data_IF_194319658251
#
_entry.id   IF_194319658251
#
_cell.length_a   1.000
_cell.length_b   1.000
_cell.length_c   1.000
_cell.angle_alpha   90.00
_cell.angle_beta   90.00
_cell.angle_gamma   90.00
#
_symmetry.space_group_name_H-M   'P 1'
#
loop_
_entity.id
_entity.type
_entity.pdbx_description
1 polymer ?
#
# COMPACT_ATOMS: atom_id res chain seq x y z
N UNK A 1 -16.92 5.31 11.60
CA UNK A 1 -16.80 6.57 11.06
C UNK A 1 -18.12 6.52 9.55
N UNK A 2 -17.95 8.42 9.55
CA UNK A 2 -18.63 8.45 8.35
C UNK A 2 -18.36 8.47 7.12
N UNK A 3 -18.63 7.99 6.23
CA UNK A 3 -18.22 7.91 4.67
C UNK A 3 -18.05 9.02 3.89
N UNK A 4 -16.98 9.76 3.59
CA UNK A 4 -16.86 11.53 3.28
C UNK A 4 -16.46 11.22 1.87
N UNK A 5 -17.14 11.88 1.06
CA UNK A 5 -17.17 12.37 -0.22
C UNK A 5 -16.43 13.53 -0.63
N UNK A 6 -15.65 13.33 -1.40
CA UNK A 6 -14.53 14.87 -1.83
C UNK A 6 -15.22 15.98 -3.00
N UNK A 7 -14.84 16.75 -2.98
CA UNK A 7 -14.87 17.85 -3.92
C UNK A 7 -13.79 17.90 -4.59
N UNK A 8 -14.06 18.54 -6.03
CA UNK A 8 -13.44 18.36 -7.11
C UNK A 8 -12.16 18.48 -6.39
N UNK A 9 -11.72 20.10 -5.79
CA UNK A 9 -10.95 20.51 -5.20
C UNK A 9 -10.20 19.75 -4.66
N UNK A 10 -10.80 19.00 -3.52
CA UNK A 10 -10.43 18.04 -2.45
C UNK A 10 -9.46 17.24 -3.34
N UNK A 11 -10.19 17.06 -4.08
CA UNK A 11 -9.56 15.33 -5.05
C UNK A 11 -7.83 16.32 -5.92
N UNK A 12 -8.34 17.47 -6.36
CA UNK A 12 -6.86 18.13 -7.28
C UNK A 12 -5.70 18.05 -6.03
N UNK A 13 -6.23 18.47 -4.78
CA UNK A 13 -5.30 18.61 -3.58
C UNK A 13 -4.27 17.17 -3.46
N UNK A 14 -5.50 15.95 -3.05
CA UNK A 14 -5.39 14.82 -2.89
C UNK A 14 -4.06 14.29 -4.10
N UNK A 15 -4.37 14.78 -5.55
CA UNK A 15 -3.75 14.17 -6.39
C UNK A 15 -2.36 15.30 -6.61
N UNK A 16 -2.05 16.18 -5.90
CA UNK A 16 -0.89 16.65 -5.55
C UNK A 16 0.05 16.08 -4.30
N UNK A 17 -0.33 15.46 -3.41
CA UNK A 17 0.43 14.84 -2.04
C UNK A 17 0.31 13.45 -2.66
N UNK A 18 -0.47 13.22 -3.60
CA UNK A 18 -0.29 11.65 -4.22
C UNK A 18 0.80 11.83 -5.41
N UNK A 19 1.09 13.19 -6.16
CA UNK A 19 2.03 12.73 -6.79
C UNK A 19 3.11 13.04 -6.50
N UNK A 20 3.79 13.82 -4.70
CA UNK A 20 4.69 13.85 -4.42
C UNK A 20 5.13 12.13 -3.27
N UNK A 21 4.45 11.34 -3.06
CA UNK A 21 4.26 10.09 -2.40
C UNK A 21 4.27 9.05 -3.53
N UNK A 22 4.21 9.82 -4.98
CA UNK A 22 4.88 8.71 -6.20
C UNK A 22 6.55 8.75 -6.63
N UNK A 23 6.83 10.22 -6.50
CA UNK A 23 8.30 11.06 -6.34
C UNK A 23 8.54 10.65 -5.02
N UNK A 24 8.91 10.21 -4.40
CA UNK A 24 9.26 9.48 -3.02
C UNK A 24 9.41 8.12 -3.42
N UNK A 25 8.61 7.26 -3.56
CA UNK A 25 8.57 5.96 -3.85
C UNK A 25 9.20 5.62 -5.25
N UNK A 26 9.31 6.20 -6.28
CA UNK A 26 10.41 6.16 -7.25
C UNK A 26 11.55 6.79 -6.98
N UNK A 27 11.88 7.55 -6.20
CA UNK A 27 13.63 7.75 -5.96
C UNK A 27 14.03 6.45 -5.02
N UNK A 28 13.24 6.27 -4.00
CA UNK A 28 13.66 4.82 -3.38
C UNK A 28 13.55 3.73 -4.10
N UNK A 29 12.87 3.31 -5.25
CA UNK A 29 12.83 2.36 -6.06
C UNK A 29 14.15 2.28 -6.96
N UNK A 30 14.34 3.76 -7.66
CA UNK A 30 15.64 3.78 -8.33
C UNK A 30 17.30 3.54 -7.55
N UNK A 31 16.97 3.97 -6.04
CA UNK A 31 18.23 3.79 -5.56
C UNK A 31 18.03 2.25 -4.66
N UNK A 32 16.92 0.72 -5.10
CA UNK A 32 17.27 -0.04 -4.25
C UNK A 32 17.92 -1.24 -4.89
N UNK A 33 19.03 -1.39 -4.34
CA UNK A 33 19.88 -1.90 -5.15
C UNK A 33 20.75 -2.90 -4.17
N UNK A 34 21.64 -4.62 -4.00
CA UNK A 34 22.17 -5.13 -3.66
C UNK A 34 22.89 -3.98 -3.03
N UNK A 35 23.26 -4.42 -1.51
CA UNK A 35 24.07 -3.94 -0.29
C UNK A 35 23.52 -2.13 0.07
N UNK A 36 22.31 -2.06 -0.27
CA UNK A 36 21.86 -0.47 0.39
C UNK A 36 21.06 -0.70 1.66
N UNK A 37 21.00 -0.47 2.80
CA UNK A 37 20.25 -0.46 3.75
C UNK A 37 18.70 0.37 3.52
N UNK A 38 17.72 -0.59 4.07
CA UNK A 38 16.63 -0.10 4.52
C UNK A 38 16.62 1.70 4.94
N UNK A 39 17.70 1.80 5.96
CA UNK A 39 17.44 3.07 6.17
C UNK A 39 18.29 4.24 5.16
N UNK A 40 18.68 4.18 4.45
CA UNK A 40 18.74 5.03 3.17
C UNK A 40 18.01 4.86 2.54
N UNK A 41 16.98 3.99 1.90
CA UNK A 41 15.79 4.14 1.10
C UNK A 41 15.02 5.03 1.93
N UNK A 42 14.69 5.26 3.05
CA UNK A 42 14.01 5.95 3.72
C UNK A 42 14.11 7.54 4.11
N UNK A 43 15.87 7.39 4.47
CA UNK A 43 16.43 9.22 4.17
C UNK A 43 16.17 9.38 2.63
N UNK A 44 16.34 8.99 1.57
CA UNK A 44 15.85 9.19 0.65
C UNK A 44 14.52 9.36 0.03
N UNK A 45 13.63 8.36 0.56
CA UNK A 45 12.62 9.21 0.30
C UNK A 45 11.86 10.38 1.23
N UNK A 46 12.52 10.85 2.40
CA UNK A 46 12.16 11.66 3.20
C UNK A 46 12.66 13.05 2.70
N UNK A 47 13.84 12.65 2.32
CA UNK A 47 14.47 14.05 1.40
C UNK A 47 13.18 14.45 0.25
N UNK A 48 12.79 13.55 -0.22
CA UNK A 48 12.06 13.79 -1.17
C UNK A 48 10.88 14.33 -0.86
N UNK A 49 9.86 14.03 0.30
CA UNK A 49 8.91 14.55 0.87
C UNK A 49 8.96 16.18 1.00
N UNK A 50 9.91 16.05 1.79
CA UNK A 50 10.26 17.32 2.76
C UNK A 50 10.77 18.68 2.04
N UNK A 51 11.62 17.98 0.74
CA UNK A 51 12.35 19.22 0.02
C UNK A 51 11.00 19.65 -0.79
N UNK A 52 9.74 19.04 -0.99
CA UNK A 52 8.29 19.78 -1.54
C UNK A 52 7.17 20.24 -0.84
N UNK A 53 8.02 20.55 0.80
CA UNK A 53 6.98 21.05 1.48
C UNK A 53 6.24 20.01 2.21
N UNK A 54 6.10 19.02 2.10
CA UNK A 54 4.81 18.14 2.50
C UNK A 54 5.82 17.20 3.84
N UNK A 55 4.89 16.83 4.52
CA UNK A 55 5.19 15.93 5.52
C UNK A 55 4.68 14.54 5.83
N UNK A 56 5.67 13.66 6.40
CA UNK A 56 6.01 12.38 5.95
C UNK A 56 4.39 11.99 7.21
N UNK A 57 3.89 10.69 6.47
CA UNK A 57 2.70 10.39 7.26
C UNK A 57 2.58 9.30 8.41
N UNK A 58 3.38 8.89 7.93
CA UNK A 58 3.74 7.62 8.47
C UNK A 58 4.95 7.80 9.86
N UNK A 59 5.42 8.80 9.49
CA UNK A 59 6.63 9.28 10.98
C UNK A 59 5.53 9.33 12.03
N UNK A 60 5.72 9.47 13.44
CA UNK A 60 5.47 9.37 14.45
C UNK A 60 3.69 8.77 14.69
N UNK A 61 3.55 8.08 13.17
CA UNK A 61 2.02 7.90 13.76
C UNK A 61 1.89 6.98 14.71
N UNK A 62 0.28 6.64 15.35
CA UNK A 62 0.46 6.20 16.65
C UNK A 62 -0.13 4.47 16.27
N UNK A 63 0.57 3.85 17.17
CA UNK A 63 0.28 2.53 16.98
C UNK A 63 -1.47 2.33 17.82
N UNK A 64 -2.40 1.59 17.08
CA UNK A 64 -3.55 1.16 17.52
C UNK A 64 -3.52 0.03 18.84
N UNK A 65 -2.50 -0.06 19.18
CA UNK A 65 -2.02 -1.75 20.30
C UNK A 65 -1.57 -1.02 21.16
N UNK A 66 -0.29 0.32 20.93
CA UNK A 66 0.71 -0.09 21.74
C UNK A 66 0.83 1.67 22.01
N UNK A 67 -0.04 2.43 22.98
CA UNK A 67 0.42 3.95 23.00
C UNK A 67 2.00 4.42 23.13
N UNK A 68 2.50 3.63 23.49
CA UNK A 68 4.36 3.49 23.96
C UNK A 68 5.20 3.33 22.66
N UNK A 69 4.60 3.36 21.45
CA UNK A 69 5.29 2.73 20.48
C UNK A 69 4.50 3.26 19.26
N UNK A 70 4.92 4.61 18.80
CA UNK A 70 4.34 5.25 17.47
C UNK A 70 5.64 4.77 16.17
N UNK A 71 4.81 4.55 15.20
CA UNK A 71 5.96 4.19 13.73
C UNK A 71 7.37 5.42 13.70
N UNK A 72 8.64 4.86 13.58
CA UNK A 72 9.48 5.28 14.13
C UNK A 72 10.16 6.22 12.49
N UNK A 73 9.62 5.77 11.45
CA UNK A 73 10.38 6.07 9.88
C UNK A 73 9.37 6.58 8.97
N UNK A 74 9.88 7.40 7.86
CA UNK A 74 8.80 7.80 7.11
C UNK A 74 8.27 6.81 6.30
N UNK A 75 8.87 5.90 6.04
CA UNK A 75 8.34 4.94 4.96
C UNK A 75 8.28 3.41 6.09
N UNK A 76 7.66 2.49 5.18
CA UNK A 76 7.85 1.15 5.68
C UNK A 76 8.93 0.32 4.60
N UNK A 77 9.68 -0.54 5.24
CA UNK A 77 10.64 -1.54 4.01
C UNK A 77 10.51 -2.84 4.61
N UNK A 78 9.27 -3.40 3.90
CA UNK A 78 9.07 -5.24 4.12
C UNK A 78 9.77 -5.74 3.28
N UNK A 79 10.68 -7.26 3.49
CA UNK A 79 11.31 -8.05 3.05
C UNK A 79 10.78 -9.58 3.06
N UNK A 80 10.67 -10.10 2.25
CA UNK A 80 10.54 -11.49 1.89
C UNK A 80 9.53 -11.91 2.70
N UNK A 81 9.15 -12.59 4.22
CA UNK A 81 8.23 -12.86 4.47
C UNK A 81 7.26 -11.48 5.92
N UNK A 82 7.94 -10.73 5.53
CA UNK A 82 7.51 -9.31 5.77
C UNK A 82 6.64 -8.78 4.86
N UNK A 83 5.17 -8.70 5.84
CA UNK A 83 4.12 -8.11 4.56
C UNK A 83 3.73 -6.66 4.67
N UNK A 84 3.69 -6.09 5.60
CA UNK A 84 3.80 -4.61 5.80
C UNK A 84 4.49 -3.96 6.79
N UNK A 85 4.80 -2.88 6.99
CA UNK A 85 5.17 -2.48 8.33
C UNK A 85 6.51 -2.76 8.81
N UNK A 86 7.24 -2.79 7.96
CA UNK A 86 8.90 -3.41 8.11
C UNK A 86 9.21 -1.73 8.26
N UNK A 87 10.36 -1.85 9.55
CA UNK A 87 10.85 -0.49 10.40
C UNK A 87 12.01 -0.92 9.32
N UNK A 88 12.26 0.31 8.50
CA UNK A 88 13.61 0.57 7.85
C UNK A 88 14.99 0.74 9.03
N UNK A 89 15.88 0.00 8.89
CA UNK A 89 17.30 -0.39 9.81
C UNK A 89 18.47 -0.28 9.16
N UNK A 90 19.48 -1.04 9.38
CA UNK A 90 20.76 -1.42 9.31
C UNK A 90 20.71 -2.80 8.19
N UNK A 91 19.78 -3.09 8.21
CA UNK A 91 19.62 -4.61 6.87
C UNK A 91 19.96 -3.91 5.84
N UNK A 92 20.33 -4.58 5.31
CA UNK A 92 21.28 -4.84 3.32
C UNK A 92 20.37 -5.38 3.14
N UNK A 93 19.89 -5.17 1.63
CA UNK A 93 19.33 -5.82 0.68
C UNK A 93 20.72 -6.47 0.13
N UNK A 94 19.77 -7.90 -0.31
CA UNK A 94 20.60 -8.96 -1.24
C UNK A 94 19.92 -9.42 -2.45
N UNK A 95 21.10 -10.11 -3.13
CA UNK A 95 20.37 -10.58 -4.51
C UNK A 95 19.14 -11.82 -3.81
N UNK A 96 17.86 -11.54 -4.72
CA UNK A 96 17.36 -12.48 -4.32
C UNK A 96 16.04 -11.77 -3.99
N UNK A 97 15.98 -10.90 -2.60
CA UNK A 97 15.12 -10.17 -1.85
C UNK A 97 13.47 -9.72 -2.45
N UNK A 98 13.03 -10.22 -2.61
CA UNK A 98 11.20 -9.45 -2.83
C UNK A 98 11.18 -8.09 -1.10
N UNK A 99 11.06 -7.25 -2.36
CA UNK A 99 11.10 -5.83 -1.02
C UNK A 99 9.97 -4.91 -1.70
N UNK A 100 9.00 -5.30 -0.44
CA UNK A 100 7.58 -4.39 -0.24
C UNK A 100 7.92 -2.68 0.07
N UNK A 101 7.94 -1.29 -0.79
CA UNK A 101 8.12 0.12 -0.42
C UNK A 101 6.59 0.59 -0.18
N UNK A 102 6.38 0.76 1.20
CA UNK A 102 5.28 2.00 1.23
C UNK A 102 5.71 3.31 1.86
N UNK A 103 4.80 4.31 1.46
CA UNK A 103 4.86 5.87 1.48
C UNK A 103 3.95 6.34 1.39
N UNK A 104 3.60 7.16 2.23
CA UNK A 104 2.84 8.36 2.33
C UNK A 104 2.97 10.12 2.71
N UNK A 105 2.36 10.87 2.35
CA UNK A 105 2.53 12.13 2.80
C UNK A 105 1.43 12.67 2.97
N UNK A 106 1.34 13.95 3.66
CA UNK A 106 0.42 14.76 3.93
C UNK A 106 0.92 16.29 3.17
N UNK A 107 -0.26 16.73 2.15
CA UNK A 107 0.50 18.01 1.39
C UNK A 107 -1.36 18.85 1.89
N UNK A 108 -1.04 19.91 1.90
CA UNK A 108 -2.16 21.16 2.13
C UNK A 108 -3.20 20.44 3.05
N UNK A 109 -2.79 19.66 4.31
CA UNK A 109 -3.78 19.05 4.27
C UNK A 109 -5.10 17.66 4.17
N UNK A 110 -4.02 17.37 2.95
CA UNK A 110 -4.60 16.00 2.16
C UNK A 110 -3.55 14.55 2.07
N UNK A 111 -3.73 14.05 2.73
CA UNK A 111 -2.71 12.86 2.40
C UNK A 111 -2.83 11.70 0.81
N UNK A 112 -1.42 11.64 0.36
CA UNK A 112 -1.73 10.12 -0.76
C UNK A 112 -0.57 9.05 -0.13
N UNK A 113 -0.78 7.95 -0.56
CA UNK A 113 -0.75 6.96 -0.05
C UNK A 113 -0.29 5.84 -0.93
N UNK A 114 0.53 5.05 -1.35
CA UNK A 114 1.00 4.05 -1.85
C UNK A 114 2.40 3.22 -2.18
N UNK A 115 1.70 1.92 -2.27
CA UNK A 115 3.17 1.13 -2.33
C UNK A 115 3.44 0.23 -3.08
N UNK A 116 4.73 -0.47 -3.46
CA UNK A 116 4.98 -1.13 -4.62
C UNK A 116 5.67 -2.25 -4.13
N UNK A 117 6.04 -3.55 -4.39
CA UNK A 117 7.33 -4.30 -4.56
C UNK A 117 7.87 -4.64 -5.61
N UNK A 118 9.20 -4.55 -5.11
CA UNK A 118 10.56 -5.00 -6.09
C UNK A 118 11.57 -5.89 -5.87
N UNK A 119 11.91 -6.74 -6.98
CA UNK A 119 12.58 -7.90 -6.91
C UNK A 119 14.11 -7.01 -6.46
N UNK A 120 15.27 -7.31 -5.82
CA UNK A 120 16.56 -6.90 -5.79
C UNK A 120 17.05 -8.13 -6.30
N UNK A 121 18.28 -7.59 -7.59
CA UNK A 121 18.77 -8.60 -8.14
C UNK A 121 18.28 -9.85 -9.23
N UNK A 122 18.20 -10.81 -8.80
CA UNK A 122 17.72 -12.54 -9.23
C UNK A 122 16.64 -13.13 -8.89
N UNK A 123 15.39 -12.76 -9.12
CA UNK A 123 13.98 -13.17 -8.60
C UNK A 123 14.16 -15.23 -8.40
N UNK A 124 13.72 -15.66 -7.89
CA UNK A 124 13.23 -17.19 -8.35
C UNK A 124 11.89 -16.61 -9.38
N UNK A 125 11.17 -17.81 -10.11
CA UNK A 125 10.32 -17.87 -10.75
C UNK A 125 8.81 -17.38 -10.49
N UNK A 126 8.73 -18.11 -9.20
CA UNK A 126 7.77 -18.49 -8.20
C UNK A 126 7.55 -16.83 -7.42
N UNK A 127 8.75 -15.98 -7.08
CA UNK A 127 8.55 -14.72 -6.43
C UNK A 127 8.11 -13.81 -7.73
N UNK A 128 8.88 -14.04 -8.75
CA UNK A 128 8.50 -13.21 -9.65
C UNK A 128 7.25 -12.89 -10.72
N UNK A 129 6.42 -14.14 -9.94
CA UNK A 129 4.89 -13.89 -10.60
C UNK A 129 4.28 -13.49 -9.14
N UNK A 130 4.52 -13.56 -8.13
CA UNK A 130 4.11 -13.35 -6.91
C UNK A 130 4.18 -11.88 -7.10
N UNK A 131 5.19 -11.67 -7.37
CA UNK A 131 5.20 -9.78 -7.52
C UNK A 131 4.00 -9.62 -8.78
N UNK A 132 4.75 -9.84 -9.79
CA UNK A 132 3.47 -9.99 -11.02
C UNK A 132 2.32 -9.88 -10.78
N UNK A 133 1.88 -10.96 -10.29
CA UNK A 133 0.26 -11.04 -9.92
C UNK A 133 -0.36 -9.88 -8.51
N UNK A 134 0.48 -9.87 -8.12
CA UNK A 134 0.01 -9.07 -6.89
C UNK A 134 -0.50 -7.49 -7.39
N UNK A 135 0.66 -6.84 -8.46
CA UNK A 135 0.55 -5.71 -8.93
C UNK A 135 -0.71 -5.94 -10.01
N UNK A 136 -1.26 -7.19 -10.84
CA UNK A 136 -2.38 -7.36 -11.68
C UNK A 136 -3.24 -7.12 -10.90
N UNK A 137 -3.22 -7.80 -9.71
CA UNK A 137 -5.11 -7.69 -8.85
C UNK A 137 -5.34 -6.65 -7.96
N UNK A 138 -4.10 -5.51 -7.92
CA UNK A 138 -4.51 -4.22 -7.84
C UNK A 138 -5.09 -3.08 -9.10
N UNK A 139 -4.80 -3.50 -10.26
CA UNK A 139 -5.44 -3.04 -11.30
C UNK A 139 -6.42 -3.82 -12.10
N UNK A 140 -6.74 -4.89 -11.46
CA UNK A 140 -8.23 -5.34 -11.07
C UNK A 140 -8.77 -4.60 -10.49
N UNK A 141 -9.01 -4.41 -9.08
CA UNK A 141 -9.38 -3.57 -8.24
C UNK A 141 -9.52 -2.02 -8.45
N UNK A 142 -8.50 -1.63 -9.51
CA UNK A 142 -8.82 -0.34 -9.58
C UNK A 142 -9.86 -0.10 -11.13
N UNK A 143 -9.77 -1.00 -12.07
CA UNK A 143 -10.53 -1.40 -13.19
C UNK A 143 -12.29 -1.48 -12.72
N UNK A 144 -12.06 -2.02 -11.93
CA UNK A 144 -13.51 -2.40 -11.08
C UNK A 144 -14.12 -1.16 -9.94
N UNK A 145 -13.67 0.03 -9.76
CA UNK A 145 -13.64 1.02 -9.13
C UNK A 145 -14.57 2.03 -9.41
N UNK A 146 -15.21 1.82 -10.37
CA UNK A 146 -16.29 2.73 -10.63
C UNK A 146 -17.86 2.74 -10.15
N UNK A 147 -18.36 3.95 -10.42
CA UNK A 147 -19.43 4.32 -10.26
C UNK A 147 -20.51 3.43 -9.98
N UNK A 148 -21.51 2.94 -9.27
CA UNK A 148 -22.72 1.92 -8.90
C UNK A 148 -22.46 0.68 -8.86
N UNK A 149 -21.05 0.10 -9.10
CA UNK A 149 -20.60 -0.81 -8.36
C UNK A 149 -20.25 -0.90 -6.78
N UNK A 150 -19.65 -2.06 -6.37
CA UNK A 150 -19.50 -2.24 -4.84
C UNK A 150 -18.59 -2.38 -4.55
N UNK A 151 -17.89 -2.16 -3.05
CA UNK A 151 -16.82 -2.09 -2.32
C UNK A 151 -16.52 -4.12 -2.40
N UNK A 152 -17.43 -4.78 -2.64
CA UNK A 152 -17.36 -6.11 -2.11
C UNK A 152 -17.01 -6.53 -3.74
N UNK A 153 -16.92 -5.65 -4.97
CA UNK A 153 -16.71 -6.12 -6.16
C UNK A 153 -14.88 -5.49 -6.35
N UNK A 154 -14.54 -4.89 -5.51
CA UNK A 154 -12.85 -4.57 -5.41
C UNK A 154 -12.65 -5.29 -5.24
N UNK A 155 -12.86 -5.83 -3.54
CA UNK A 155 -12.73 -6.90 -2.62
C UNK A 155 -12.09 -8.18 -3.61
N UNK A 156 -13.50 -8.87 -4.33
CA UNK A 156 -13.46 -9.58 -4.83
C UNK A 156 -12.48 -9.92 -6.37
N UNK A 157 -12.66 -8.70 -6.96
CA UNK A 157 -11.61 -8.82 -7.70
C UNK A 157 -9.98 -8.83 -7.27
N UNK A 158 -9.80 -8.41 -6.00
CA UNK A 158 -8.42 -8.85 -5.66
C UNK A 158 -8.22 -10.41 -5.30
N UNK A 159 -9.18 -11.11 -4.37
CA UNK A 159 -9.32 -12.31 -4.10
C UNK A 159 -8.92 -13.01 -5.11
N UNK A 160 -10.01 -13.14 -6.51
CA UNK A 160 -10.31 -14.04 -7.31
C UNK A 160 -8.74 -13.93 -8.03
N UNK A 161 -8.36 -12.70 -8.44
CA UNK A 161 -7.59 -12.70 -9.09
C UNK A 161 -6.06 -13.62 -8.67
N UNK A 162 -5.99 -13.22 -7.25
CA UNK A 162 -5.05 -14.25 -6.63
C UNK A 162 -5.01 -15.18 -6.25
N UNK A 163 -6.19 -16.03 -5.78
CA UNK A 163 -6.74 -17.23 -5.76
C UNK A 163 -6.74 -18.06 -7.01
N UNK A 164 -7.03 -17.46 -8.29
CA UNK A 164 -6.93 -17.81 -9.80
C UNK A 164 -5.58 -18.31 -10.18
N UNK A 165 -4.42 -17.42 -9.47
CA UNK A 165 -2.90 -17.38 -9.50
C UNK A 165 -2.31 -18.57 -8.10
N UNK A 166 -3.34 -19.10 -7.84
CA UNK A 166 -2.27 -20.38 -6.52
C UNK A 166 -1.74 -19.56 -5.35
N UNK A 167 -2.36 -17.85 -5.00
CA UNK A 167 -1.91 -17.14 -4.29
C UNK A 167 -3.02 -16.85 -2.93
N UNK A 168 -2.75 -16.77 -2.31
CA UNK A 168 -3.16 -16.32 -0.82
C UNK A 168 -3.58 -14.58 -0.95
N UNK A 169 -4.71 -14.13 -0.33
CA UNK A 169 -4.92 -12.74 -0.08
C UNK A 169 -4.58 -12.63 1.97
N UNK A 170 -4.37 -11.65 2.70
CA UNK A 170 -4.56 -11.63 3.98
C UNK A 170 -5.49 -11.64 4.37
N UNK A 171 -6.34 -11.65 5.62
CA UNK A 171 -7.63 -11.68 5.75
C UNK A 171 -7.29 -10.43 7.18
N UNK A 172 -6.82 -10.13 7.94
CA UNK A 172 -6.09 -9.66 9.15
C UNK A 172 -6.48 -7.94 8.47
N UNK A 173 -5.76 -7.69 7.80
CA UNK A 173 -5.43 -6.03 6.82
C UNK A 173 -6.09 -5.66 6.15
N UNK A 174 -6.61 -4.79 5.84
CA UNK A 174 -7.49 -4.12 5.16
C UNK A 174 -6.87 -3.08 4.23
N UNK A 175 -6.77 -2.49 3.29
CA UNK A 175 -7.36 -0.89 2.23
C UNK A 175 -8.10 -0.52 3.18
N UNK A 176 -7.72 0.86 2.76
CA UNK A 176 -8.89 2.12 3.58
C UNK A 176 -9.17 3.25 2.89
N UNK A 177 -10.02 4.24 3.14
CA UNK A 177 -10.47 5.57 2.88
C UNK A 177 -9.43 5.93 3.35
N UNK A 178 -8.90 7.15 2.09
CA UNK A 178 -8.02 8.17 1.82
C UNK A 178 -8.61 9.52 1.80
N UNK A 179 -7.91 10.48 2.64
CA UNK A 179 -8.62 11.69 2.47
C UNK A 179 -7.64 12.84 3.64
N UNK A 180 -8.23 13.69 4.46
CA UNK A 180 -7.35 14.59 5.33
C UNK A 180 -6.62 13.49 6.35
N UNK A 181 -7.33 12.36 6.56
CA UNK A 181 -6.73 11.84 7.50
C UNK A 181 -5.85 10.48 6.94
N UNK A 182 -5.40 9.53 7.38
CA UNK A 182 -4.13 8.45 6.55
C UNK A 182 -5.20 7.54 6.11
N UNK A 183 -6.40 7.08 7.43
CA UNK A 183 -7.04 5.80 7.23
C UNK A 183 -8.49 6.53 7.96
N UNK A 184 -9.32 7.04 7.03
CA UNK A 184 -10.81 6.99 6.52
C UNK A 184 -11.53 6.09 6.37
N UNK A 185 -12.88 6.06 6.32
CA UNK A 185 -13.84 5.14 6.18
C UNK A 185 -14.09 5.03 4.45
N UNK A 186 -14.10 4.07 3.56
CA UNK A 186 -14.74 2.64 4.22
C UNK A 186 -13.19 2.10 4.36
N UNK A 187 -13.14 0.74 4.82
CA UNK A 187 -12.52 -0.52 4.90
C UNK A 187 -12.53 -1.37 3.40
N UNK A 188 -11.05 -1.84 2.95
CA UNK A 188 -11.27 -2.32 1.56
C UNK A 188 -10.73 -3.61 1.98
N UNK A 189 -11.52 -4.79 2.05
CA UNK A 189 -10.80 -5.96 2.86
C UNK A 189 -10.19 -6.37 1.26
N UNK A 190 -9.15 -7.04 1.41
CA UNK A 190 -8.67 -8.18 0.39
C UNK A 190 -9.11 -9.27 -0.07
N UNK A 191 -10.78 -9.45 0.44
CA UNK A 191 -11.44 -10.93 0.52
C UNK A 191 -12.40 -10.41 0.44
N UNK A 192 -13.75 -11.03 -0.74
CA UNK A 192 -14.93 -10.40 -0.31
C UNK A 192 -16.17 -11.14 -1.42
N UNK A 193 -17.50 -10.56 -1.66
CA UNK A 193 -18.35 -11.14 -1.90
C UNK A 193 -18.38 -9.84 -3.29
N UNK A 194 -18.63 -10.46 -4.81
CA UNK A 194 -19.62 -9.31 -5.38
C UNK A 194 -20.36 -9.02 -5.28
N UNK A 195 -20.81 -7.65 -5.42
CA UNK A 195 -22.36 -6.76 -5.63
C UNK A 195 -22.70 -6.88 -3.96
N UNK A 196 -22.15 -6.55 -2.90
CA UNK A 196 -21.98 -6.22 -1.78
C UNK A 196 -21.28 -4.95 -1.20
N UNK A 197 -21.27 -4.66 0.02
CA UNK A 197 -21.14 -3.07 0.84
C UNK A 197 -21.58 -2.19 0.33
N UNK A 198 -20.22 -1.61 0.55
CA UNK A 198 -20.86 -0.26 0.41
C UNK A 198 -20.96 0.52 -1.00
N UNK A 199 -22.22 1.37 -1.95
CA UNK A 199 -21.83 1.43 -3.50
C UNK A 199 -21.11 2.46 -3.70
N UNK A 200 -20.02 2.35 -4.69
CA UNK A 200 -19.02 3.60 -4.65
C UNK A 200 -19.71 4.29 -5.85
N UNK A 201 -19.21 5.63 -5.78
CA UNK A 201 -20.53 7.02 -6.38
C UNK A 201 -18.57 7.75 -6.19
N UNK A 202 -19.38 8.93 -7.20
CA UNK A 202 -17.91 10.01 -7.19
C UNK A 202 -17.60 10.80 -6.39
N UNK A 203 -16.27 10.66 -6.25
CA UNK A 203 -15.79 11.53 -5.50
C UNK A 203 -15.50 10.80 -4.13
N UNK A 204 -15.57 9.62 -3.76
CA UNK A 204 -15.24 8.35 -3.22
C UNK A 204 -13.47 8.14 -3.48
N UNK A 205 -12.63 8.53 -2.06
CA UNK A 205 -11.28 8.48 -2.33
C UNK A 205 -11.22 6.71 -1.13
N UNK A 206 -9.95 6.18 -1.65
CA UNK A 206 -9.53 4.87 -1.01
C UNK A 206 -8.03 4.20 -1.92
N UNK A 207 -7.63 3.54 -0.67
CA UNK A 207 -6.65 2.72 -1.15
C UNK A 207 -6.87 1.44 -1.29
N UNK A 208 -7.21 0.74 -2.77
CA UNK A 208 -7.34 -0.59 -2.44
C UNK A 208 -5.22 -1.29 -2.22
N UNK A 209 -5.28 -2.18 -1.41
CA UNK A 209 -3.65 -2.64 -1.19
C UNK A 209 -3.99 -4.20 -1.15
N UNK A 210 -3.49 -4.95 -2.39
CA UNK A 210 -3.74 -6.19 -2.34
C UNK A 210 -2.28 -6.41 -1.59
N UNK A 211 -2.65 -7.45 -0.83
CA UNK A 211 -1.54 -8.54 0.24
C UNK A 211 -1.96 -9.15 -0.28
N UNK A 212 -0.73 -10.28 -1.35
CA UNK A 212 -0.66 -12.09 -1.23
C UNK A 212 0.35 -12.48 -0.74
N UNK A 213 0.15 -13.49 -0.38
CA UNK A 213 1.44 -14.69 -0.06
C UNK A 213 1.32 -16.02 -0.67
N UNK A 214 2.66 -16.49 -1.10
CA UNK A 214 2.85 -17.60 -1.66
C UNK A 214 1.96 -19.10 -0.42
N UNK A 215 2.23 -18.73 0.40
CA UNK A 215 1.71 -19.94 1.80
C UNK A 215 0.36 -19.39 2.10
N UNK A 216 -0.05 -19.93 3.62
CA UNK A 216 -0.74 -19.42 4.23
C UNK A 216 -1.33 -18.59 4.46
N UNK A 217 -2.68 -18.08 4.66
CA UNK A 217 -3.33 -16.66 4.90
C UNK A 217 -3.20 -15.89 6.35
N UNK A 218 -2.13 -16.39 7.14
CA UNK A 218 -2.40 -16.39 8.63
C UNK A 218 -0.70 -15.55 9.02
N UNK A 219 -1.40 -14.22 9.66
CA UNK A 219 0.45 -13.07 10.09
C UNK A 219 0.13 -13.09 11.55
N UNK A 220 1.15 -12.59 11.86
CA UNK A 220 1.60 -12.44 13.38
C UNK A 220 2.43 -11.01 13.06
N UNK A 221 2.03 -9.94 14.39
CA UNK A 221 3.37 -9.09 14.43
C UNK A 221 4.48 -9.55 15.30
N UNK A 222 5.81 -8.74 14.42
CA UNK A 222 6.97 -9.10 15.24
C UNK A 222 7.15 -8.33 16.92
N UNK A 223 8.27 -8.44 17.50
CA UNK A 223 8.17 -7.98 18.86
C UNK A 223 8.86 -6.19 18.78
N UNK A 224 9.40 -5.99 17.69
CA UNK A 224 8.80 -4.65 17.27
C UNK A 224 7.71 -3.79 17.59
N UNK A 225 6.75 -4.29 17.63
CA UNK A 225 5.21 -3.74 17.55
C UNK A 225 4.58 -3.36 16.24
N UNK A 226 5.57 -3.46 15.25
CA UNK A 226 4.69 -2.78 13.96
C UNK A 226 4.64 -3.56 12.89
N UNK A 227 5.92 -4.55 12.97
CA UNK A 227 6.54 -5.97 11.43
C UNK A 227 5.39 -6.69 11.47
N UNK A 228 4.76 -6.70 10.51
CA UNK A 228 3.62 -8.05 10.13
C UNK A 228 4.18 -9.05 9.32
N UNK A 229 4.24 -10.14 9.30
CA UNK A 229 4.84 -10.97 9.07
C UNK A 229 4.02 -11.85 8.47
N UNK A 230 3.98 -13.49 7.19
CA UNK A 230 3.42 -14.56 7.29
C UNK A 230 4.04 -15.35 8.39
N UNK A 231 2.97 -15.67 9.17
CA UNK A 231 3.26 -17.41 10.06
C UNK A 231 4.03 -18.23 9.59
N UNK A 232 3.72 -18.54 8.19
CA UNK A 232 4.75 -19.67 8.08
C UNK A 232 6.22 -19.65 7.18
N UNK A 233 6.14 -18.13 7.28
CA UNK A 233 7.83 -17.38 6.78
C UNK A 233 7.29 -17.21 4.66
N UNK A 234 6.40 -17.61 4.06
CA UNK A 234 6.41 -17.63 2.99
C UNK A 234 6.65 -16.27 2.44
N UNK A 235 6.94 -15.83 0.97
CA UNK A 235 7.43 -14.92 0.58
C UNK A 235 5.87 -14.02 0.40
N UNK A 236 6.04 -12.88 0.37
CA UNK A 236 4.24 -12.17 0.65
C UNK A 236 5.18 -10.64 -0.50
N UNK A 237 3.82 -10.02 -1.17
CA UNK A 237 4.00 -8.95 -1.87
C UNK A 237 2.83 -8.10 -1.26
N UNK A 238 3.23 -6.53 -1.67
CA UNK A 238 2.31 -5.49 -1.52
C UNK A 238 2.20 -4.20 -2.46
N UNK A 239 1.03 -4.06 -3.01
CA UNK A 239 0.80 -3.25 -4.20
C UNK A 239 -0.13 -2.00 -3.78
N UNK A 240 0.25 -0.94 -3.62
CA UNK A 240 -1.33 -0.34 -2.85
C UNK A 240 -1.14 1.41 -3.81
N UNK A 241 -2.54 2.12 -4.35
CA UNK A 241 -2.59 3.62 -4.98
C UNK A 241 -3.69 3.93 -4.39
N UNK A 242 -3.95 5.13 -4.10
CA UNK A 242 -5.13 6.10 -3.83
C UNK A 242 -5.61 6.20 -5.18
N UNK A 243 -7.01 6.01 -4.92
CA UNK A 243 -7.76 6.36 -6.31
C UNK A 243 -8.63 7.54 -5.79
N UNK A 244 -9.14 8.00 -7.05
CA UNK A 244 -10.61 8.53 -6.82
C UNK A 244 -11.87 8.28 -7.78
N UNK A 245 -12.98 7.47 -7.24
CA UNK A 245 -13.93 7.36 -8.10
C UNK A 245 -14.54 8.31 -8.87
N UNK A 246 -14.88 8.03 -10.00
CA UNK A 246 -15.20 9.40 -11.17
C UNK A 246 -16.69 8.27 -11.68
N UNK A 247 -17.27 9.20 -12.66
CA UNK A 247 -18.11 8.80 -13.33
C UNK A 247 -17.90 7.84 -14.27
N UNK A 248 -16.92 7.68 -14.79
CA UNK A 248 -15.84 6.98 -15.80
C UNK A 248 -15.13 5.47 -14.92
N UNK A 249 -13.57 6.05 -15.50
CA UNK A 249 -12.91 5.11 -15.13
C UNK A 249 -12.39 5.82 -13.38
N UNK A 250 -11.30 4.82 -12.48
CA UNK A 250 -10.93 5.54 -11.16
C UNK A 250 -10.12 6.41 -11.73
N UNK A 251 -9.75 7.17 -10.92
CA UNK A 251 -8.50 7.89 -11.32
C UNK A 251 -7.50 7.46 -10.23
N UNK A 252 -6.15 7.24 -10.70
CA UNK A 252 -5.13 6.67 -9.90
C UNK A 252 -4.50 8.06 -9.55
N UNK A 253 -4.71 8.81 -7.73
CA UNK A 253 -3.89 10.01 -7.45
C UNK A 253 -2.66 10.11 -6.58
N UNK A 254 -1.85 8.72 -7.07
CA UNK A 254 -0.82 8.20 -6.86
C UNK A 254 0.51 7.98 -8.07
N UNK A 255 0.36 8.15 -9.03
CA UNK A 255 1.00 8.24 -10.78
C UNK A 255 2.09 9.23 -10.56
N UNK A 256 3.21 9.19 -11.67
CA UNK A 256 3.67 10.37 -12.00
C UNK A 256 3.21 10.92 -13.06
#
# INVERSE_FOLDING_TARGET
MAIIVKTREEIAAMREAGRITALALDAARRAARIGITTAELNEIAEEVIRSRGAIPVFLNYPNPSYEDAPYPATITVSINDELVHGIPGKRKLVNGDVVSIDCGCTYRGFVGDSAFTIGVGTLTPEAERLVRVTEEALYRAIAVSRAGNRLGDVSFAIQHHAESNGFNVVREYTGHGVGREMHEAPLIPNWGKPHTGLELRPGLTYAPEPMLMIGGPAVYVKRDKWTVVTRDHSLCAHFEHTIAVTDGEAEILTAL
#
